data_IF_670460337444
#
_entry.id   IF_670460337444
#
_cell.length_a   1.000
_cell.length_b   1.000
_cell.length_c   1.000
_cell.angle_alpha   90.00
_cell.angle_beta   90.00
_cell.angle_gamma   90.00
#
_symmetry.space_group_name_H-M   'P 1'
#
loop_
_entity.id
_entity.type
_entity.pdbx_description
1 polymer ?
#
# COMPACT_ATOMS: atom_id res chain seq x y z
N UNK A 1 -14.65 37.40 -0.95
CA UNK A 1 -14.71 35.88 -1.66
C UNK A 1 -13.72 35.50 -2.73
N UNK A 2 -13.26 35.93 -2.84
CA UNK A 2 -11.61 35.56 -3.58
C UNK A 2 -10.77 35.20 -3.66
N UNK A 3 -10.46 35.50 -2.21
CA UNK A 3 -8.85 35.26 -1.17
C UNK A 3 -9.34 33.48 -0.99
N UNK A 4 -10.34 33.34 -0.41
CA UNK A 4 -10.79 32.36 0.42
C UNK A 4 -10.70 30.76 -1.25
N UNK A 5 -11.27 31.09 -2.04
CA UNK A 5 -11.20 30.17 -3.36
C UNK A 5 -9.97 29.91 -4.14
N UNK A 6 -8.86 31.21 -3.87
CA UNK A 6 -7.34 30.46 -4.01
C UNK A 6 -7.17 29.55 -2.89
N UNK A 7 -6.66 30.28 -1.67
CA UNK A 7 -6.09 29.64 -0.70
C UNK A 7 -6.14 28.03 -0.68
N UNK A 8 -7.72 27.37 -1.05
CA UNK A 8 -8.28 26.28 -0.99
C UNK A 8 -7.91 25.32 -2.09
N UNK A 9 -7.61 26.92 -3.16
CA UNK A 9 -6.90 25.75 -4.52
C UNK A 9 -5.43 25.59 -4.35
N UNK A 10 -4.99 26.69 -3.75
CA UNK A 10 -3.02 25.81 -3.65
C UNK A 10 -3.09 24.88 -2.16
N UNK A 11 -4.03 24.94 -1.15
CA UNK A 11 -3.57 24.17 -0.31
C UNK A 11 -4.06 22.67 -0.57
N UNK A 12 -5.21 22.63 -1.56
CA UNK A 12 -5.79 21.54 -2.23
C UNK A 12 -4.46 20.36 -3.13
N UNK A 13 -3.80 21.52 -3.85
CA UNK A 13 -2.82 20.88 -5.25
C UNK A 13 -1.50 20.65 -3.87
N UNK A 14 -1.01 21.19 -2.82
CA UNK A 14 0.10 20.66 -2.24
C UNK A 14 -0.47 19.48 -1.79
N UNK A 15 -1.37 19.27 -1.08
CA UNK A 15 -1.94 18.19 -0.44
C UNK A 15 -1.85 17.26 -1.26
N UNK A 16 -2.46 16.90 -2.42
CA UNK A 16 -2.19 16.26 -3.49
C UNK A 16 -0.86 15.77 -4.08
N UNK A 17 0.11 17.12 -4.09
CA UNK A 17 1.59 16.51 -4.94
C UNK A 17 2.18 15.57 -3.56
N UNK A 18 2.05 16.19 -2.34
CA UNK A 18 2.27 15.83 -0.97
C UNK A 18 1.99 14.13 -1.29
N UNK A 19 0.72 13.97 -1.23
CA UNK A 19 0.09 12.81 -1.06
C UNK A 19 0.44 11.60 -2.01
N UNK A 20 0.76 12.46 -3.18
CA UNK A 20 1.35 11.54 -4.09
C UNK A 20 3.11 10.65 -3.80
N UNK A 21 3.91 12.03 -3.45
CA UNK A 21 4.88 11.56 -2.93
C UNK A 21 5.12 10.81 -1.53
N UNK A 22 4.34 11.05 -0.70
CA UNK A 22 3.70 9.79 -0.03
C UNK A 22 3.62 8.73 -0.18
N UNK A 23 3.03 8.24 -1.24
CA UNK A 23 2.37 7.05 -1.78
C UNK A 23 3.90 6.43 -2.73
N UNK A 24 4.46 7.69 -3.50
CA UNK A 24 5.78 6.95 -3.85
C UNK A 24 6.78 6.29 -3.30
N UNK A 25 7.27 7.32 -1.55
CA UNK A 25 7.56 6.45 -0.65
C UNK A 25 7.10 5.33 0.20
N UNK A 26 6.20 5.20 0.39
CA UNK A 26 5.52 4.02 1.01
C UNK A 26 5.69 2.66 0.30
N UNK A 27 5.37 2.71 -1.40
CA UNK A 27 5.70 2.10 -2.34
C UNK A 27 7.26 1.55 -2.23
N UNK A 28 8.05 1.67 -1.33
CA UNK A 28 9.65 1.86 -1.24
C UNK A 28 9.85 0.55 -0.20
N UNK A 29 8.76 0.65 0.61
CA UNK A 29 9.15 0.33 2.11
C UNK A 29 9.39 -1.45 1.97
N UNK A 30 10.29 -1.93 2.72
CA UNK A 30 10.12 -3.22 3.30
C UNK A 30 8.77 -4.62 2.71
N UNK A 31 7.69 -4.29 2.97
CA UNK A 31 6.78 -4.74 2.41
C UNK A 31 6.80 -5.40 1.22
N UNK A 32 6.67 -3.50 0.44
CA UNK A 32 6.35 -3.83 -1.08
C UNK A 32 7.43 -4.48 -1.66
N UNK A 33 8.89 -4.00 -0.86
CA UNK A 33 9.83 -4.71 -1.58
C UNK A 33 9.73 -7.20 -1.47
N UNK A 34 9.54 -7.28 0.28
CA UNK A 34 9.12 -8.32 0.15
C UNK A 34 8.27 -9.60 -0.31
N UNK A 35 7.35 -8.88 -0.57
CA UNK A 35 6.07 -9.74 -1.04
C UNK A 35 6.42 -9.77 -2.50
N UNK A 36 7.55 -8.93 -3.35
CA UNK A 36 8.28 -8.98 -4.80
C UNK A 36 9.18 -9.91 -4.39
N UNK A 37 10.05 -10.28 -3.77
CA UNK A 37 11.12 -11.22 -3.44
C UNK A 37 10.05 -12.71 -3.32
N UNK A 38 9.20 -12.93 -2.40
CA UNK A 38 8.39 -13.66 -2.80
C UNK A 38 7.22 -14.35 -3.53
N UNK A 39 7.50 -13.38 -4.81
CA UNK A 39 6.46 -13.60 -5.64
C UNK A 39 7.64 -14.09 -6.62
N UNK A 40 8.85 -13.60 -6.90
CA UNK A 40 10.04 -14.26 -8.13
C UNK A 40 10.02 -15.63 -7.15
N UNK A 41 10.36 -16.08 -5.75
CA UNK A 41 10.57 -17.39 -5.23
C UNK A 41 9.56 -18.24 -5.65
N UNK A 42 8.57 -18.00 -5.51
CA UNK A 42 7.34 -18.72 -6.03
C UNK A 42 7.10 -19.15 -7.48
N UNK A 43 7.43 -18.05 -8.31
CA UNK A 43 7.72 -18.10 -9.77
C UNK A 43 8.94 -19.01 -10.28
N UNK A 44 9.66 -19.03 -9.74
CA UNK A 44 11.23 -20.27 -9.25
C UNK A 44 10.51 -21.28 -9.33
N UNK A 45 9.33 -21.75 -9.12
CA UNK A 45 8.91 -23.28 -8.29
C UNK A 45 9.31 -23.85 -6.69
N UNK A 46 10.00 -22.71 -6.56
CA UNK A 46 10.69 -22.96 -4.88
C UNK A 46 8.87 -23.33 -4.01
N UNK A 47 8.26 -22.96 -4.10
CA UNK A 47 7.49 -23.10 -3.35
C UNK A 47 6.06 -23.38 -3.93
N UNK A 48 5.37 -24.17 -2.98
CA UNK A 48 4.01 -25.14 -3.52
C UNK A 48 2.64 -24.19 -3.48
N UNK A 49 1.44 -24.49 -4.31
CA UNK A 49 0.46 -23.86 -3.35
C UNK A 49 0.15 -24.17 -2.48
N UNK A 50 -0.41 -23.44 -1.27
CA UNK A 50 -1.25 -23.53 0.13
C UNK A 50 0.12 -23.47 0.98
N UNK A 51 1.51 -23.33 0.63
CA UNK A 51 2.71 -22.87 1.56
C UNK A 51 2.64 -21.52 1.88
N UNK A 52 2.86 -21.55 3.19
CA UNK A 52 3.95 -20.07 4.15
C UNK A 52 5.00 -20.19 3.55
N UNK A 53 5.76 -18.69 3.80
CA UNK A 53 6.99 -18.42 3.58
C UNK A 53 7.44 -16.91 4.37
N UNK A 54 8.51 -16.86 4.80
CA UNK A 54 8.67 -15.27 5.53
C UNK A 54 9.91 -15.06 4.69
N UNK A 55 9.10 -13.31 4.97
CA UNK A 55 10.86 -12.44 3.85
C UNK A 55 10.50 -11.23 4.30
N UNK A 56 11.58 -10.67 5.45
CA UNK A 56 12.05 -10.12 6.33
C UNK A 56 10.68 -10.52 7.69
N UNK A 57 10.23 -9.56 8.16
CA UNK A 57 9.27 -9.24 9.12
C UNK A 57 7.79 -9.89 8.20
N UNK A 58 7.92 -9.89 7.19
CA UNK A 58 6.10 -10.55 6.48
C UNK A 58 6.08 -12.21 6.46
N UNK A 59 5.11 -12.54 6.38
CA UNK A 59 4.50 -14.10 6.53
C UNK A 59 3.59 -13.60 5.12
N UNK A 60 4.16 -14.50 4.38
CA UNK A 60 3.77 -14.66 3.24
C UNK A 60 2.25 -16.33 2.95
N UNK A 61 1.84 -15.82 2.09
CA UNK A 61 0.82 -17.04 1.41
C UNK A 61 1.38 -17.26 0.02
N UNK A 62 1.49 -18.68 -0.34
CA UNK A 62 1.17 -19.11 -1.82
C UNK A 62 -0.64 -19.74 -1.87
N UNK A 63 -1.67 -18.72 -2.56
CA UNK A 63 -2.64 -19.27 -2.88
C UNK A 63 -2.84 -19.54 -4.17
N UNK A 64 -4.01 -20.46 -4.48
CA UNK A 64 -4.06 -20.87 -5.95
C UNK A 64 -5.00 -19.64 -5.97
N UNK A 65 -5.16 -19.19 -7.50
CA UNK A 65 -5.79 -18.60 -7.90
C UNK A 65 -7.46 -18.96 -7.93
N UNK A 66 -8.65 -18.17 -7.79
CA UNK A 66 -9.84 -18.40 -7.97
C UNK A 66 -10.50 -19.28 -9.00
N UNK A 67 -9.72 -19.29 -10.04
CA UNK A 67 -10.21 -20.23 -11.13
C UNK A 67 -9.22 -21.70 -11.19
N UNK A 68 -8.34 -21.92 -10.43
CA UNK A 68 -7.33 -22.63 -10.32
C UNK A 68 -6.06 -22.91 -11.28
N UNK A 69 -5.94 -21.98 -11.77
CA UNK A 69 -5.25 -21.85 -13.31
C UNK A 69 -4.14 -21.04 -13.12
N UNK A 70 -3.63 -20.77 -11.66
CA UNK A 70 -2.88 -20.06 -11.18
C UNK A 70 -2.55 -19.59 -10.01
N UNK A 71 -1.43 -19.24 -9.70
CA UNK A 71 -1.08 -19.07 -7.56
C UNK A 71 -0.81 -17.51 -8.15
N UNK A 72 -1.18 -16.92 -6.57
CA UNK A 72 -0.38 -15.95 -5.89
C UNK A 72 0.15 -15.71 -5.50
N UNK A 73 0.97 -14.64 -4.74
CA UNK A 73 1.73 -14.78 -4.04
C UNK A 73 0.79 -13.60 -2.73
N UNK A 74 0.44 -13.74 -1.50
CA UNK A 74 -0.18 -12.67 -0.79
C UNK A 74 0.31 -12.55 0.59
N UNK A 75 0.32 -11.11 1.23
CA UNK A 75 0.77 -11.08 2.21
C UNK A 75 -0.78 -9.89 2.98
N UNK A 76 -0.75 -10.34 4.36
CA UNK A 76 -2.15 -9.94 4.80
C UNK A 76 -1.07 -9.55 5.98
N UNK A 77 -1.61 -7.61 5.98
CA UNK A 77 -1.26 -6.82 7.24
C UNK A 77 -2.34 -6.00 8.03
N UNK A 78 -2.68 -5.20 9.13
CA UNK A 78 -3.11 -4.50 9.74
C UNK A 78 -3.29 -3.19 8.72
N UNK A 79 -4.46 -3.01 8.57
CA UNK A 79 -5.02 -1.25 8.56
C UNK A 79 -4.45 -0.48 8.82
N UNK A 80 -4.20 -0.63 10.56
CA UNK A 80 -2.82 0.21 11.37
C UNK A 80 -1.53 0.61 10.57
N UNK A 81 -1.32 -0.94 10.31
CA UNK A 81 0.55 -0.69 9.67
C UNK A 81 0.34 0.13 8.65
N UNK A 82 -0.49 0.11 7.94
CA UNK A 82 0.02 1.48 6.14
C UNK A 82 -1.06 2.27 6.88
N UNK A 83 -1.73 2.68 7.44
CA UNK A 83 -2.00 3.74 8.33
C UNK A 83 -0.89 4.69 8.88
N UNK A 84 -0.17 3.88 9.48
CA UNK A 84 1.05 4.66 10.18
C UNK A 84 1.66 4.63 9.96
N UNK A 85 2.31 3.72 8.53
CA UNK A 85 3.50 3.93 7.90
C UNK A 85 3.14 5.15 6.69
N UNK A 86 1.46 5.97 6.15
CA UNK A 86 1.27 6.63 5.62
C UNK A 86 1.29 8.37 6.25
N UNK A 87 1.44 8.31 7.79
CA UNK A 87 1.32 9.47 8.48
C UNK A 87 3.01 9.20 8.47
N UNK A 88 3.56 8.66 9.10
CA UNK A 88 5.10 9.04 9.03
C UNK A 88 5.90 9.00 7.73
N UNK A 89 5.42 8.92 6.52
CA UNK A 89 5.67 9.61 5.07
C UNK A 89 5.20 10.94 5.49
N UNK A 90 3.84 11.10 5.57
CA UNK A 90 3.42 12.48 5.50
C UNK A 90 4.01 13.53 6.59
N UNK A 91 4.40 13.05 7.76
CA UNK A 91 5.58 13.61 8.22
C UNK A 91 6.63 14.02 8.28
N UNK A 92 7.62 13.21 7.70
CA UNK A 92 8.67 13.22 7.09
C UNK A 92 9.11 14.36 5.73
N UNK A 93 7.38 14.18 4.79
CA UNK A 93 7.54 15.01 3.72
C UNK A 93 7.29 16.63 4.52
N UNK A 94 6.06 16.67 5.34
CA UNK A 94 6.09 17.82 5.63
C UNK A 94 5.76 17.26 7.34
N UNK A 95 6.43 18.63 8.12
CA UNK A 95 6.19 18.53 9.83
C UNK A 95 4.85 18.96 10.66
N UNK A 96 4.18 19.54 9.32
CA UNK A 96 3.09 20.56 9.83
C UNK A 96 1.73 19.20 10.01
N UNK A 97 2.18 18.04 9.62
CA UNK A 97 1.29 16.60 9.51
C UNK A 97 1.06 16.21 11.10
N UNK A 98 1.86 16.20 11.61
CA UNK A 98 1.62 15.98 13.15
C UNK A 98 0.42 16.56 13.73
N UNK A 99 0.32 17.95 13.34
CA UNK A 99 -0.52 18.94 14.25
C UNK A 99 -2.18 18.70 13.37
N UNK A 100 -2.30 17.98 12.26
CA UNK A 100 -3.42 17.34 11.69
C UNK A 100 -4.31 16.88 13.02
N UNK A 101 -5.93 17.67 12.46
CA UNK A 101 -6.92 17.16 13.28
C UNK A 101 -7.39 15.42 12.81
N UNK A 102 -8.16 15.15 13.83
CA UNK A 102 -8.32 13.82 13.61
C UNK A 102 -9.33 13.73 12.43
N UNK A 103 -9.77 14.79 11.92
CA UNK A 103 -10.80 14.66 10.79
C UNK A 103 -10.00 14.91 9.28
N UNK A 104 -9.42 15.56 9.35
CA UNK A 104 -7.70 15.81 8.22
C UNK A 104 -6.91 14.83 8.23
N UNK A 105 -6.86 14.30 9.56
CA UNK A 105 -6.07 12.59 9.35
C UNK A 105 -6.74 11.58 8.46
N UNK A 106 -7.67 11.81 8.61
CA UNK A 106 -8.77 10.44 8.45
C UNK A 106 -9.22 10.90 7.01
N UNK A 107 -9.24 12.20 6.65
CA UNK A 107 -9.64 12.43 5.12
C UNK A 107 -8.38 12.35 4.03
N UNK A 108 -7.19 12.65 4.84
CA UNK A 108 -5.94 12.44 4.40
C UNK A 108 -5.44 10.73 3.57
N UNK A 109 -5.54 9.72 4.85
CA UNK A 109 -5.55 8.74 5.07
C UNK A 109 -6.42 7.83 3.85
N UNK A 110 -7.74 8.05 3.44
CA UNK A 110 -8.98 7.60 2.99
C UNK A 110 -7.94 7.91 1.34
N UNK A 111 -7.74 9.14 0.78
CA UNK A 111 -6.85 9.58 -0.11
C UNK A 111 -5.96 9.16 -0.61
N UNK A 112 -5.25 8.90 0.23
CA UNK A 112 -3.57 8.23 -0.16
C UNK A 112 -3.90 6.60 -0.32
N UNK A 113 -4.83 5.81 0.90
CA UNK A 113 -5.22 4.72 0.39
C UNK A 113 -6.01 4.53 -0.74
N UNK A 114 -6.85 5.36 -1.59
CA UNK A 114 -7.28 5.36 -2.78
C UNK A 114 -6.08 5.33 -3.97
N UNK A 115 -4.83 6.18 -3.63
CA UNK A 115 -3.78 6.04 -4.35
C UNK A 115 -2.71 5.39 -4.69
N UNK A 116 -2.80 4.70 -3.40
CA UNK A 116 -1.45 4.25 -3.37
C UNK A 116 -2.13 2.53 -4.06
N UNK A 117 -3.19 1.85 -3.77
CA UNK A 117 -3.38 0.74 -4.97
C UNK A 117 -2.94 0.73 -6.16
N UNK A 118 -3.95 1.58 -6.82
CA UNK A 118 -3.24 2.44 -8.04
C UNK A 118 -1.82 2.30 -8.54
N UNK A 119 -0.89 3.09 -7.59
CA UNK A 119 0.39 3.12 -7.67
C UNK A 119 1.05 1.53 -7.63
N UNK A 120 1.07 1.23 -6.57
CA UNK A 120 1.07 -0.35 -6.63
C UNK A 120 0.85 -1.45 -7.65
N UNK A 121 -0.10 -1.25 -7.99
CA UNK A 121 -0.79 -1.95 -9.54
C UNK A 121 0.34 -1.52 -10.43
N UNK A 122 -0.06 -0.36 -10.70
CA UNK A 122 0.71 0.55 -12.24
C UNK A 122 2.48 -0.06 -12.22
N UNK A 123 3.14 0.16 -10.94
CA UNK A 123 4.74 -0.17 -10.47
C UNK A 123 4.91 -1.27 -10.44
N UNK A 124 4.05 -2.11 -9.56
CA UNK A 124 4.99 -3.24 -8.99
C UNK A 124 3.90 -4.13 -9.07
N UNK A 125 2.91 -4.13 -10.45
CA UNK A 125 1.98 -5.32 -10.17
C UNK A 125 1.76 -6.09 -8.61
N UNK A 126 0.99 -4.93 -7.55
CA UNK A 126 0.74 -5.49 -6.38
C UNK A 126 -0.79 -5.43 -6.42
N UNK A 127 -1.50 -5.64 -6.44
CA UNK A 127 -3.27 -5.63 -6.05
C UNK A 127 -3.44 -5.46 -4.35
N UNK A 128 -4.21 -4.41 -4.27
CA UNK A 128 -4.46 -4.20 -2.66
C UNK A 128 -6.01 -4.40 -2.49
N UNK A 129 -6.24 -5.19 -1.88
CA UNK A 129 -7.46 -5.85 -1.67
C UNK A 129 -7.86 -5.20 0.15
N UNK A 130 -9.31 -5.33 0.23
CA UNK A 130 -9.78 -5.54 1.65
C UNK A 130 -9.54 -6.72 2.03
N UNK A 131 -8.74 -7.37 3.21
CA UNK A 131 -8.50 -8.49 3.95
C UNK A 131 -9.30 -8.68 5.19
N UNK A 132 -9.86 -10.03 5.51
CA UNK A 132 -9.91 -10.37 6.73
C UNK A 132 -10.04 -8.93 8.01
N UNK A 133 -11.68 -8.74 8.64
CA UNK A 133 -11.91 -7.58 9.35
C UNK A 133 -10.72 -6.34 9.22
N UNK A 134 -10.38 -5.78 9.90
CA UNK A 134 -9.57 -4.55 9.63
C UNK A 134 -8.44 -4.59 9.12
N UNK A 135 -7.89 -5.63 8.08
CA UNK A 135 -6.74 -5.73 7.29
C UNK A 135 -6.59 -5.39 6.37
N UNK A 136 -5.54 -5.27 5.01
CA UNK A 136 -5.35 -5.43 3.86
C UNK A 136 -4.32 -6.85 3.52
N UNK A 137 -4.71 -6.57 2.23
CA UNK A 137 -4.18 -8.05 1.43
C UNK A 137 -3.24 -7.15 0.13
N UNK A 138 -2.07 -7.59 0.14
CA UNK A 138 -1.53 -6.86 -1.01
C UNK A 138 -0.83 -8.37 -1.70
N UNK A 139 -1.71 -8.54 -3.36
CA UNK A 139 -0.65 -9.67 -4.06
C UNK A 139 -0.30 -9.71 -5.06
N UNK A 140 0.54 -10.57 -5.87
CA UNK A 140 1.22 -10.21 -6.76
C UNK A 140 0.89 -11.88 -7.57
N UNK A 141 0.37 -11.54 -8.55
CA UNK A 141 0.28 -13.18 -9.22
C UNK A 141 1.72 -13.68 -10.11
N UNK A 142 1.54 -15.05 -9.96
CA UNK A 142 2.71 -15.42 -10.11
C UNK A 142 3.11 -16.27 -11.53
N UNK A 143 1.63 -17.19 -11.34
CA UNK A 143 1.46 -17.74 -12.83
C UNK A 143 0.12 -18.19 -13.45
N UNK A 144 0.02 -18.24 -14.62
CA UNK A 144 -0.91 -18.75 -15.10
C UNK A 144 -1.05 -19.99 -16.11
#
# INVERSE_FOLDING_TARGET
MLHYDIEWHFRGRDMLEMRMRAVQLAAREEIFLAIAQGALKARAGRLAPESSMEVGSFKMMVVEDENGDGCAVQVIVSRKMIEDLALEKAQYLDKSAEDWSEHERRMWLEAFSRDLGPYLYKWKQIRMRPGPGESITFEIQVCK
#
